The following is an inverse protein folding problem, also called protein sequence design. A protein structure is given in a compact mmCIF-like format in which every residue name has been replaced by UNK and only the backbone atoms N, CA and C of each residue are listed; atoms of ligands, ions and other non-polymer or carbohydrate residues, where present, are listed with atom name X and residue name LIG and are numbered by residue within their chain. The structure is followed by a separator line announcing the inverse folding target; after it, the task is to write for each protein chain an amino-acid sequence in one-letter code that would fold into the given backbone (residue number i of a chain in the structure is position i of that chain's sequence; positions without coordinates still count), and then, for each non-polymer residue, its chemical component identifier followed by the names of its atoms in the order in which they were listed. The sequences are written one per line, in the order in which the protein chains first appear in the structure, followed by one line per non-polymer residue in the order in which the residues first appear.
data_IF_829670668780
#
_entry.id   IF_829670668780
#
_cell.length_a   1.000
_cell.length_b   1.000
_cell.length_c   1.000
_cell.angle_alpha   90.00
_cell.angle_beta   90.00
_cell.angle_gamma   90.00
#
_symmetry.space_group_name_H-M   'P 1'
#
loop_
_entity.id
_entity.type
_entity.pdbx_description
1 polymer ?
#
# COMPACT_ATOMS: atom_id res chain seq x y z
N UNK A 1 -26.21 -51.76 -38.78
CA UNK A 1 -25.42 -52.39 -37.82
C UNK A 1 -23.94 -51.61 -38.43
N UNK A 2 -23.85 -50.47 -37.16
CA UNK A 2 -22.03 -50.44 -37.03
C UNK A 2 -21.62 -49.49 -36.12
N UNK A 3 -21.04 -49.65 -35.09
CA UNK A 3 -20.55 -48.79 -33.84
C UNK A 3 -19.95 -48.58 -34.29
N UNK A 4 -19.37 -47.22 -33.88
CA UNK A 4 -18.12 -46.12 -34.02
C UNK A 4 -17.86 -45.63 -32.85
N UNK A 5 -17.64 -45.83 -31.40
CA UNK A 5 -16.75 -45.45 -30.42
C UNK A 5 -15.90 -44.45 -30.03
N UNK A 6 -15.62 -43.82 -29.26
CA UNK A 6 -14.72 -42.95 -28.84
C UNK A 6 -15.11 -41.42 -29.78
N UNK A 7 -14.42 -40.52 -28.77
CA UNK A 7 -13.69 -40.18 -27.22
C UNK A 7 -14.30 -38.77 -26.51
N UNK A 8 -14.42 -38.50 -25.91
CA UNK A 8 -14.75 -37.45 -24.58
C UNK A 8 -13.55 -37.16 -24.49
N UNK A 9 -13.26 -36.02 -24.95
CA UNK A 9 -12.02 -35.38 -24.81
C UNK A 9 -12.25 -34.05 -24.16
N UNK A 10 -12.46 -34.51 -21.98
CA UNK A 10 -12.67 -33.84 -21.26
C UNK A 10 -11.21 -32.65 -20.97
N UNK A 11 -10.88 -31.40 -21.92
CA UNK A 11 -10.34 -30.41 -21.57
C UNK A 11 -10.50 -29.72 -20.65
N UNK A 12 -10.06 -30.28 -19.30
CA UNK A 12 -9.97 -29.55 -18.20
C UNK A 12 -8.94 -28.00 -18.38
N UNK A 13 -9.10 -27.36 -19.02
CA UNK A 13 -8.51 -26.16 -18.34
C UNK A 13 -8.33 -25.41 -17.27
N UNK A 14 -7.46 -25.70 -16.52
CA UNK A 14 -6.66 -24.97 -15.68
C UNK A 14 -6.89 -23.49 -15.33
N UNK A 15 -8.09 -22.73 -15.59
CA UNK A 15 -7.65 -21.47 -15.09
C UNK A 15 -7.21 -21.36 -13.70
N UNK A 16 -5.57 -21.00 -13.99
CA UNK A 16 -4.98 -20.91 -12.69
C UNK A 16 -5.06 -19.10 -12.42
N UNK A 17 -6.23 -19.05 -11.73
CA UNK A 17 -6.78 -17.95 -11.16
C UNK A 17 -5.54 -17.34 -10.21
N UNK A 18 -4.67 -16.49 -10.98
CA UNK A 18 -3.42 -15.34 -10.21
C UNK A 18 -4.80 -15.25 -9.24
N UNK A 19 -4.69 -15.56 -7.84
CA UNK A 19 -4.83 -15.19 -6.68
C UNK A 19 -4.41 -13.92 -6.53
N UNK A 20 -5.02 -12.84 -7.13
CA UNK A 20 -3.86 -11.50 -6.06
C UNK A 20 -4.87 -11.55 -4.93
N UNK A 21 -3.89 -11.55 -3.46
CA UNK A 21 -4.47 -10.98 -2.50
C UNK A 21 -5.48 -10.11 -2.30
N UNK A 22 -6.62 -10.29 -1.63
CA UNK A 22 -8.14 -9.42 -1.56
C UNK A 22 -7.23 -8.60 -0.26
N UNK A 23 -6.35 -8.70 0.44
CA UNK A 23 -5.74 -7.71 1.33
C UNK A 23 -3.91 -7.74 1.14
N UNK A 24 -3.72 -6.44 1.47
CA UNK A 24 -2.02 -6.07 1.84
C UNK A 24 -1.47 -7.15 2.17
N UNK A 25 -0.16 -8.01 2.41
CA UNK A 25 0.54 -8.83 3.52
C UNK A 25 -0.15 -7.74 4.61
N UNK A 26 -0.25 -8.76 5.72
CA UNK A 26 -0.14 -7.88 6.87
C UNK A 26 0.86 -8.15 8.12
N UNK A 27 1.58 -8.98 7.56
CA UNK A 27 2.98 -9.82 7.87
C UNK A 27 4.07 -9.49 7.42
N UNK A 28 5.40 -9.52 7.65
CA UNK A 28 6.81 -9.50 7.58
C UNK A 28 6.68 -10.60 6.27
N UNK A 29 6.24 -11.68 7.11
CA UNK A 29 7.03 -13.24 6.23
C UNK A 29 5.66 -13.22 4.72
N UNK A 30 4.77 -13.41 5.04
CA UNK A 30 3.88 -12.99 4.07
C UNK A 30 4.47 -11.77 3.18
N UNK A 31 4.83 -10.52 3.22
CA UNK A 31 5.48 -9.78 2.15
C UNK A 31 6.71 -10.32 1.61
N UNK A 32 7.59 -11.04 2.68
CA UNK A 32 8.94 -11.48 2.08
C UNK A 32 8.54 -12.75 1.01
N UNK A 33 7.71 -13.59 1.22
CA UNK A 33 7.41 -14.54 0.47
C UNK A 33 7.13 -14.15 -0.67
N UNK A 34 6.26 -12.74 -0.93
CA UNK A 34 5.74 -12.38 -1.77
C UNK A 34 6.24 -11.70 -2.55
N UNK A 35 7.99 -11.06 -2.53
CA UNK A 35 8.85 -10.39 -2.92
C UNK A 35 9.99 -10.97 -2.92
N UNK A 36 9.78 -12.31 -2.41
CA UNK A 36 11.47 -12.91 -2.58
C UNK A 36 12.19 -13.07 -4.27
N UNK A 37 11.48 -13.07 -4.97
CA UNK A 37 11.45 -13.31 -6.22
C UNK A 37 11.74 -12.37 -7.05
N UNK A 38 10.79 -10.99 -6.68
CA UNK A 38 10.51 -9.51 -7.60
C UNK A 38 11.52 -8.67 -7.53
N UNK A 39 11.73 -8.34 -8.50
CA UNK A 39 12.93 -7.16 -8.52
C UNK A 39 12.32 -5.63 -7.96
N UNK A 40 13.30 -4.95 -7.40
CA UNK A 40 12.86 -3.50 -6.82
C UNK A 40 12.20 -2.75 -7.54
N UNK A 41 11.59 -3.04 -9.10
CA UNK A 41 11.14 -2.09 -9.48
C UNK A 41 9.39 -3.09 -9.48
N UNK A 42 9.55 -4.47 -9.68
CA UNK A 42 8.24 -5.42 -8.94
C UNK A 42 7.47 -5.09 -7.58
N UNK A 43 9.00 -5.12 -7.15
CA UNK A 43 8.56 -4.71 -5.39
C UNK A 43 7.50 -3.48 -5.27
N UNK A 44 8.02 -2.14 -5.42
CA UNK A 44 7.19 -0.97 -5.73
C UNK A 44 6.02 -0.71 -6.54
N UNK A 45 6.15 -2.04 -7.77
CA UNK A 45 5.00 -1.45 -8.19
C UNK A 45 3.93 -2.61 -7.48
N UNK A 46 4.19 -3.63 -6.76
CA UNK A 46 3.32 -4.55 -6.26
C UNK A 46 2.84 -4.06 -4.96
N UNK A 47 3.71 -3.01 -3.90
CA UNK A 47 3.31 -2.08 -3.08
C UNK A 47 2.75 -1.04 -3.44
N UNK A 48 2.66 -0.30 -4.51
CA UNK A 48 1.61 0.71 -5.01
C UNK A 48 0.48 0.05 -5.25
N UNK A 49 0.18 -1.12 -5.51
CA UNK A 49 -1.07 -1.67 -6.04
C UNK A 49 -2.20 -1.85 -4.96
N UNK A 50 -0.66 -2.34 -4.43
CA UNK A 50 -1.47 -3.29 -2.95
C UNK A 50 -1.76 -2.78 -1.52
N UNK A 51 -1.08 -1.38 -1.42
CA UNK A 51 -0.84 -0.67 0.04
C UNK A 51 -2.02 0.11 -0.46
N UNK A 52 -2.91 0.64 -1.52
CA UNK A 52 -3.81 1.52 -1.61
C UNK A 52 -2.88 2.88 -2.10
N UNK A 53 -1.80 2.93 -2.72
CA UNK A 53 -0.89 3.63 -2.84
C UNK A 53 -2.01 4.44 -4.23
N UNK A 54 -2.52 3.68 -4.64
CA UNK A 54 -3.47 3.76 -6.33
C UNK A 54 -4.75 4.50 -5.54
N UNK A 55 -5.55 4.54 -4.87
CA UNK A 55 -6.12 5.62 -4.23
C UNK A 55 -5.96 7.19 -4.68
N UNK A 56 -4.77 7.37 -4.41
CA UNK A 56 -4.20 9.14 -4.24
C UNK A 56 -3.72 9.36 -5.28
N UNK A 57 -2.50 8.36 -6.23
CA UNK A 57 -1.59 8.06 -7.06
C UNK A 57 -1.88 7.60 -7.94
N UNK A 58 -1.65 7.72 -9.55
CA UNK A 58 -0.98 7.60 -10.66
C UNK A 58 -0.16 7.27 -11.25
N UNK A 59 -0.04 6.06 -11.88
CA UNK A 59 1.53 5.54 -12.51
C UNK A 59 1.03 5.58 -14.12
N UNK A 60 1.51 6.74 -14.84
CA UNK A 60 1.23 5.96 -15.85
C UNK A 60 1.92 4.76 -16.66
N UNK A 61 1.80 3.95 -17.93
CA UNK A 61 3.04 3.26 -18.89
C UNK A 61 3.93 3.63 -19.26
N UNK A 62 4.65 5.24 -19.06
CA UNK A 62 5.73 5.65 -19.15
C UNK A 62 6.21 5.62 -17.67
N UNK A 63 5.68 5.16 -16.48
CA UNK A 63 6.55 5.31 -15.18
C UNK A 63 5.91 6.93 -14.48
N UNK A 64 5.38 7.76 -15.78
CA UNK A 64 5.13 9.18 -15.12
C UNK A 64 3.90 8.75 -13.76
N UNK A 65 4.32 9.45 -12.51
CA UNK A 65 3.61 9.83 -11.33
C UNK A 65 2.61 11.00 -11.24
N UNK A 66 1.12 10.90 -10.83
CA UNK A 66 0.28 11.59 -11.12
C UNK A 66 -0.56 11.17 -9.84
N UNK A 67 -1.84 12.12 -10.04
CA UNK A 67 -2.95 11.93 -8.72
C UNK A 67 -4.30 11.04 -9.46
N UNK A 68 -5.13 10.85 -8.47
CA UNK A 68 -6.18 9.93 -9.49
C UNK A 68 -7.12 11.33 -8.62
N UNK A 69 -8.47 11.30 -9.29
CA UNK A 69 -9.40 12.50 -8.80
C UNK A 69 -9.67 12.68 -7.43
N UNK A 70 -9.63 11.42 -7.07
CA UNK A 70 -9.29 11.63 -4.74
C UNK A 70 -7.78 12.49 -4.64
N UNK A 71 -7.26 11.55 -5.83
CA UNK A 71 -5.77 12.49 -4.79
C UNK A 71 -5.58 14.01 -5.19
N UNK A 72 -6.36 14.27 -6.39
CA UNK A 72 -6.20 15.78 -7.11
C UNK A 72 -7.49 16.63 -5.77
N UNK A 73 -8.86 15.91 -5.37
CA UNK A 73 -9.46 16.38 -4.41
C UNK A 73 -8.33 17.14 -2.98
N UNK A 74 -7.59 15.67 -2.48
CA UNK A 74 -7.28 16.12 -1.24
C UNK A 74 -5.47 16.61 -1.25
N UNK A 75 -5.02 16.69 -2.39
CA UNK A 75 -3.73 17.02 -2.40
C UNK A 75 -3.76 18.45 -2.10
N UNK A 76 -4.60 19.31 -2.49
CA UNK A 76 -4.23 20.81 -1.35
C UNK A 76 -4.64 21.05 0.04
N UNK A 77 -5.31 19.65 0.72
CA UNK A 77 -5.16 19.86 1.92
C UNK A 77 -4.31 18.81 2.88
N UNK A 78 -3.30 18.18 1.77
CA UNK A 78 -2.46 17.35 2.22
C UNK A 78 -1.03 17.71 2.40
N UNK A 79 -0.70 18.22 3.76
CA UNK A 79 0.73 18.96 4.15
C UNK A 79 1.83 18.07 3.73
N UNK A 80 1.86 17.22 3.33
CA UNK A 80 2.60 16.08 2.85
C UNK A 80 3.14 14.60 3.87
N UNK A 81 3.57 13.69 3.84
CA UNK A 81 3.55 12.92 4.52
C UNK A 81 5.02 12.84 6.09
N UNK A 82 6.39 14.11 5.84
CA UNK A 82 6.76 14.39 6.70
C UNK A 82 5.95 15.26 7.66
N UNK A 83 5.59 16.01 7.31
CA UNK A 83 4.45 16.94 8.35
C UNK A 83 3.71 16.52 8.84
N UNK A 84 2.53 15.61 7.91
CA UNK A 84 1.44 15.13 8.95
C UNK A 84 1.76 13.67 9.92
N UNK A 85 3.01 12.88 9.79
CA UNK A 85 4.33 12.19 10.19
C UNK A 85 4.12 12.96 11.59
N UNK A 86 5.29 14.24 11.38
CA UNK A 86 5.43 14.77 12.66
C UNK A 86 4.39 15.86 13.54
N UNK A 87 3.28 15.94 12.79
CA UNK A 87 1.98 16.44 13.73
C UNK A 87 1.27 14.91 14.13
N UNK A 88 0.98 13.99 13.59
CA UNK A 88 0.91 12.50 14.44
C UNK A 88 1.74 12.47 15.67
N UNK A 89 2.98 12.16 15.45
CA UNK A 89 4.33 12.50 16.63
C UNK A 89 4.06 13.47 18.09
N UNK A 90 3.43 14.61 17.88
CA UNK A 90 2.90 15.95 18.63
C UNK A 90 1.65 14.88 19.15
N UNK A 91 0.59 14.60 18.48
CA UNK A 91 -0.09 14.26 18.74
C UNK A 91 -0.84 12.44 19.84
N UNK A 92 0.29 11.74 19.26
CA UNK A 92 0.73 10.52 19.76
C UNK A 92 1.06 10.70 21.68
N UNK A 93 1.92 11.40 21.64
CA UNK A 93 2.25 12.12 23.10
C UNK A 93 1.01 12.43 24.19
N UNK A 94 -0.24 13.10 23.41
CA UNK A 94 -1.12 13.37 24.35
C UNK A 94 -2.02 12.21 24.86
N UNK A 95 -2.74 12.21 25.64
CA UNK A 95 -3.70 11.33 26.48
C UNK A 95 -4.92 11.41 25.31
N UNK A 96 -6.12 10.67 25.18
CA UNK A 96 -7.21 10.42 24.26
C UNK A 96 -8.09 12.01 24.53
N UNK A 97 -8.36 11.67 26.04
CA UNK A 97 -9.22 12.76 26.47
C UNK A 97 -8.11 14.52 26.43
N UNK A 98 -8.10 14.54 25.51
CA UNK A 98 -7.05 15.77 25.65
C UNK A 98 -6.84 16.04 24.25
N UNK A 99 -6.66 15.53 23.31
CA UNK A 99 -6.82 15.85 21.68
C UNK A 99 -8.12 16.75 21.55
N UNK A 100 -7.24 17.67 20.59
CA UNK A 100 -8.50 18.43 20.28
C UNK A 100 -9.14 17.89 19.25
N UNK A 101 -10.18 18.89 18.29
CA UNK A 101 -10.72 18.21 16.72
C UNK A 101 -9.78 18.31 15.69
N UNK A 102 -9.35 19.35 15.99
CA UNK A 102 -8.11 18.91 14.76
C UNK A 102 -7.22 18.08 15.05
N UNK A 103 -6.31 17.62 16.50
CA UNK A 103 -6.02 16.36 16.44
C UNK A 103 -6.64 15.12 16.07
N UNK A 104 -7.79 15.00 15.95
CA UNK A 104 -8.82 14.07 15.82
C UNK A 104 -8.84 13.90 14.23
N UNK A 105 -8.92 14.94 13.61
CA UNK A 105 -8.75 15.00 12.22
C UNK A 105 -7.63 15.03 11.51
N UNK A 106 -6.30 14.79 11.97
CA UNK A 106 -5.30 14.58 11.68
C UNK A 106 -5.02 13.02 11.86
N UNK A 107 -5.56 12.78 12.80
CA UNK A 107 -5.29 10.87 12.77
C UNK A 107 -6.24 10.01 11.96
N UNK A 108 -7.46 10.97 11.74
CA UNK A 108 -8.58 10.58 10.17
C UNK A 108 -7.78 10.13 9.27
N UNK A 109 -6.76 11.69 8.78
CA UNK A 109 -6.26 11.77 8.00
C UNK A 109 -5.07 11.29 7.54
N UNK A 110 -4.11 10.68 8.68
CA UNK A 110 -3.42 9.77 8.28
C UNK A 110 -4.08 7.82 8.01
N UNK A 111 -4.91 7.76 8.49
CA UNK A 111 -5.65 6.62 8.24
C UNK A 111 -5.99 6.64 6.53
N UNK A 112 -6.71 8.17 6.13
CA UNK A 112 -7.52 7.96 4.90
C UNK A 112 -6.00 8.36 4.00
N UNK A 113 -5.07 8.85 3.87
CA UNK A 113 -3.57 9.04 3.13
C UNK A 113 -3.50 7.53 2.91
N UNK A 114 -3.78 6.64 3.75
CA UNK A 114 -2.42 5.25 3.67
C UNK A 114 -1.45 5.14 4.71
N UNK A 115 -1.19 5.87 5.80
CA UNK A 115 0.67 6.20 6.45
C UNK A 115 0.12 5.29 6.85
N UNK A 116 -1.06 4.10 8.01
CA UNK A 116 -1.27 3.67 8.72
C UNK A 116 -0.55 2.36 8.30
N UNK A 117 -0.47 1.79 6.81
CA UNK A 117 0.04 0.78 6.19
C UNK A 117 1.75 0.65 6.70
N UNK A 118 2.35 2.04 6.84
CA UNK A 118 3.47 1.73 7.11
C UNK A 118 3.97 1.94 8.33
N UNK A 119 3.15 3.02 9.19
CA UNK A 119 3.40 3.54 10.21
C UNK A 119 2.63 3.29 11.73
N UNK A 120 2.90 2.86 12.61
CA UNK A 120 2.08 2.68 13.82
C UNK A 120 2.06 3.68 14.70
N UNK A 121 0.94 4.19 15.13
CA UNK A 121 0.49 5.18 15.90
C UNK A 121 0.21 4.01 17.38
N UNK A 122 0.75 4.46 18.29
CA UNK A 122 0.82 3.67 19.78
C UNK A 122 0.89 5.37 21.01
N UNK A 123 0.18 5.21 21.75
CA UNK A 123 0.61 6.35 22.76
C UNK A 123 2.40 6.33 23.00
N UNK A 124 2.90 8.22 22.89
CA UNK A 124 3.90 8.31 23.15
C UNK A 124 4.83 7.77 22.04
N UNK A 125 4.31 7.78 20.92
CA UNK A 125 5.17 7.13 19.36
C UNK A 125 4.33 6.80 18.12
N UNK A 126 5.12 7.52 17.27
CA UNK A 126 4.98 6.71 16.17
C UNK A 126 6.18 6.07 15.40
N UNK A 127 5.92 4.90 15.19
CA UNK A 127 6.52 3.79 14.92
C UNK A 127 6.09 3.40 13.92
N UNK A 128 7.20 2.40 13.07
CA UNK A 128 6.83 1.61 11.77
C UNK A 128 6.06 0.45 12.01
N UNK A 129 5.57 -0.03 10.98
CA UNK A 129 4.88 -1.26 10.74
C UNK A 129 5.96 -2.17 10.65
N UNK A 130 5.96 -4.08 10.30
CA UNK A 130 6.48 -4.83 10.11
C UNK A 130 6.77 -4.44 8.48
N UNK A 131 5.75 -4.12 7.38
CA UNK A 131 5.89 -3.44 5.94
C UNK A 131 7.06 -1.92 6.26
N UNK A 132 6.42 -1.12 7.01
CA UNK A 132 7.54 0.07 6.93
C UNK A 132 8.63 -0.24 7.03
N UNK A 133 9.20 -1.52 8.27
CA UNK A 133 10.64 -1.50 8.42
C UNK A 133 11.22 -2.13 6.86
N UNK A 134 10.40 -3.09 6.31
CA UNK A 134 11.06 -3.93 4.89
C UNK A 134 11.18 -2.31 4.02
N UNK A 135 9.55 -1.50 3.93
CA UNK A 135 10.20 -0.50 2.90
C UNK A 135 11.17 0.05 3.46
N UNK A 136 11.64 0.75 4.64
CA UNK A 136 12.57 1.55 4.61
C UNK A 136 14.36 0.83 4.43
N UNK A 137 14.12 -0.50 4.48
CA UNK A 137 15.41 -1.50 4.25
C UNK A 137 15.27 -1.67 2.27
N UNK A 138 14.31 -1.55 1.83
CA UNK A 138 14.28 -1.41 0.27
C UNK A 138 14.65 0.14 -0.16
N UNK A 139 14.98 1.10 0.59
CA UNK A 139 15.32 2.77 0.62
C UNK A 139 13.87 3.50 -0.10
N UNK A 140 12.64 2.48 0.45
CA UNK A 140 11.23 2.80 -0.58
C UNK A 140 10.48 3.60 0.63
N UNK A 141 10.66 4.85 0.73
CA UNK A 141 9.68 5.75 1.42
C UNK A 141 8.79 6.38 0.39
N UNK A 142 7.10 6.86 0.97
CA UNK A 142 6.37 6.89 0.14
C UNK A 142 6.88 7.58 -1.02
N UNK A 143 7.87 9.21 -0.62
CA UNK A 143 8.59 9.80 -1.62
C UNK A 143 9.48 8.97 -2.70
N UNK A 144 9.95 7.91 -2.45
CA UNK A 144 10.86 7.09 -3.38
C UNK A 144 10.07 5.96 -4.12
N UNK A 145 8.91 6.17 -3.87
CA UNK A 145 8.83 5.02 -5.02
C UNK A 145 8.28 5.43 -5.62
N UNK A 146 8.36 6.88 -6.29
CA UNK A 146 7.98 7.68 -7.56
C UNK A 146 9.37 7.76 -7.83
N UNK A 147 10.68 7.77 -7.35
CA UNK A 147 12.03 7.74 -7.90
C UNK A 147 12.45 5.79 -8.49
N UNK A 148 11.98 5.13 -8.15
CA UNK A 148 12.52 4.19 -8.46
C UNK A 148 11.16 3.58 -9.55
N UNK A 149 9.74 4.61 -9.87
CA UNK A 149 8.86 3.86 -11.10
C UNK A 149 9.42 4.98 -11.99
N UNK A 150 9.69 5.95 -12.23
CA UNK A 150 10.43 6.63 -13.01
C UNK A 150 11.75 6.76 -13.99
#
# INVERSE_FOLDING_TARGET
MRKVVGVIATLLLLVACSQQPERPPATLAELERLTAAKTPREIATYIFENYGCENCHTISSSGKFGFTSQGQGIKSQFEGCPALIGSVRRIAVLPEANRTAEDREKLARFDEYGCTACHRVSYGSVGLTEVGVRLRALHMSCGDVQRVLN
#
